data_IF_557800264365
#
_entry.id   IF_557800264365
#
_cell.length_a   1.000
_cell.length_b   1.000
_cell.length_c   1.000
_cell.angle_alpha   90.00
_cell.angle_beta   90.00
_cell.angle_gamma   90.00
#
_symmetry.space_group_name_H-M   'P 1'
#
loop_
_entity.id
_entity.type
_entity.pdbx_description
1 polymer ?
#
# COMPACT_ATOMS: atom_id res chain seq x y z
N UNK A 1 2.63 14.62 -68.34
CA UNK A 1 2.57 14.69 -66.69
C UNK A 1 1.99 13.18 -65.86
N UNK A 2 3.10 12.53 -65.46
CA UNK A 2 3.13 11.21 -65.98
C UNK A 2 3.22 11.14 -64.09
N UNK A 3 1.95 10.82 -63.52
CA UNK A 3 1.81 10.24 -62.17
C UNK A 3 2.36 9.22 -61.71
N UNK A 4 3.62 9.48 -60.71
CA UNK A 4 4.00 8.16 -60.45
C UNK A 4 3.19 7.11 -59.40
N UNK A 5 2.41 6.05 -59.62
CA UNK A 5 2.19 5.57 -58.26
C UNK A 5 3.05 4.83 -57.47
N UNK A 6 2.89 5.41 -56.10
CA UNK A 6 4.08 4.96 -55.11
C UNK A 6 3.59 3.21 -54.68
N UNK A 7 3.85 2.28 -55.64
CA UNK A 7 3.51 0.95 -54.54
C UNK A 7 4.05 0.64 -53.51
N UNK A 8 3.27 0.94 -52.16
CA UNK A 8 3.99 0.43 -50.74
C UNK A 8 3.79 -0.64 -50.58
N UNK A 9 5.32 -1.13 -50.66
CA UNK A 9 5.88 -2.65 -50.99
C UNK A 9 5.33 -3.16 -48.98
N UNK A 10 4.89 -4.38 -49.04
CA UNK A 10 4.92 -4.73 -47.57
C UNK A 10 5.68 -5.44 -46.87
N UNK A 11 5.52 -5.38 -45.43
CA UNK A 11 6.96 -5.68 -44.53
C UNK A 11 7.06 -7.24 -45.36
N UNK A 12 9.00 -7.11 -45.39
CA UNK A 12 9.39 -8.10 -45.50
C UNK A 12 8.79 -9.64 -44.72
N UNK A 13 9.34 -9.36 -42.91
CA UNK A 13 9.15 -10.13 -42.16
C UNK A 13 7.84 -9.46 -41.19
N UNK A 14 7.44 -10.71 -40.70
CA UNK A 14 5.98 -10.22 -39.74
C UNK A 14 6.57 -10.09 -38.56
N UNK A 15 6.10 -9.15 -37.74
CA UNK A 15 6.77 -8.93 -36.26
C UNK A 15 5.88 -8.01 -35.46
N UNK A 16 5.62 -8.93 -33.66
CA UNK A 16 5.05 -8.05 -33.45
C UNK A 16 5.16 -6.33 -33.00
N UNK A 17 3.37 -5.53 -32.92
CA UNK A 17 3.91 -4.41 -32.61
C UNK A 17 4.72 -4.21 -31.43
N UNK A 18 5.24 -3.11 -31.63
CA UNK A 18 6.13 -2.40 -30.15
C UNK A 18 5.21 -1.52 -29.11
N UNK A 19 4.99 -2.18 -27.98
CA UNK A 19 3.89 -1.80 -27.26
C UNK A 19 2.49 -2.13 -27.09
N UNK A 20 1.82 -1.39 -26.39
CA UNK A 20 0.11 -1.64 -26.42
C UNK A 20 0.02 -0.49 -26.79
N UNK A 21 -1.36 -0.30 -27.50
CA UNK A 21 -2.37 0.92 -27.94
C UNK A 21 -3.32 1.56 -26.94
N UNK A 22 -3.43 0.33 -26.14
CA UNK A 22 -4.06 0.54 -24.98
C UNK A 22 -3.89 1.05 -23.80
N UNK A 23 -2.51 1.55 -23.79
CA UNK A 23 -1.84 2.52 -22.55
C UNK A 23 -2.10 4.03 -23.28
N UNK A 24 -2.15 4.25 -24.29
CA UNK A 24 -2.64 5.83 -25.23
C UNK A 24 -3.38 6.75 -24.56
N UNK A 25 -3.34 7.43 -24.19
CA UNK A 25 -1.81 9.14 -24.46
C UNK A 25 -0.97 8.65 -23.33
N UNK A 26 0.49 8.43 -23.52
CA UNK A 26 1.26 8.27 -22.85
C UNK A 26 1.91 9.52 -22.29
N UNK A 27 1.33 9.90 -21.61
CA UNK A 27 1.54 11.63 -20.90
C UNK A 27 1.26 11.21 -19.31
N UNK A 28 1.76 12.71 -18.65
CA UNK A 28 1.72 12.49 -17.23
C UNK A 28 0.15 12.54 -16.81
N UNK A 29 -0.02 11.81 -15.73
CA UNK A 29 -0.80 11.90 -14.98
C UNK A 29 -1.65 12.83 -14.39
N UNK A 30 -2.80 13.21 -14.37
CA UNK A 30 -3.36 14.60 -13.58
C UNK A 30 -3.91 14.52 -12.70
N UNK A 31 -3.49 13.37 -11.50
CA UNK A 31 -3.55 13.32 -10.01
C UNK A 31 -2.19 12.19 -9.42
N UNK A 32 -2.02 12.64 -8.31
CA UNK A 32 -0.71 11.77 -7.93
C UNK A 32 -1.34 10.99 -7.30
N UNK A 33 -2.33 10.39 -6.50
CA UNK A 33 -2.70 9.47 -6.19
C UNK A 33 -3.84 8.62 -7.00
N UNK A 34 -3.29 7.10 -7.17
CA UNK A 34 -4.49 6.21 -7.91
C UNK A 34 -5.85 5.86 -8.06
N UNK A 35 -6.76 6.95 -8.78
CA UNK A 35 -7.97 6.66 -8.78
C UNK A 35 -8.70 5.34 -9.41
N UNK A 36 -9.52 5.15 -8.18
CA UNK A 36 -10.42 3.54 -8.66
C UNK A 36 -11.49 4.10 -9.51
N UNK A 37 -11.20 3.95 -11.05
CA UNK A 37 -12.13 4.10 -11.72
C UNK A 37 -13.98 2.67 -11.88
N UNK A 38 -13.72 1.85 -11.47
CA UNK A 38 -14.70 0.67 -11.04
C UNK A 38 -14.60 0.25 -9.62
N UNK A 39 -15.44 0.07 -8.85
CA UNK A 39 -15.36 -0.70 -7.60
C UNK A 39 -16.08 -2.75 -7.67
N UNK A 40 -15.88 -3.60 -7.26
CA UNK A 40 -16.23 -4.52 -7.11
C UNK A 40 -17.90 -4.56 -7.62
N UNK A 41 -18.53 -5.47 -8.11
CA UNK A 41 -19.81 -5.87 -8.03
C UNK A 41 -20.09 -5.64 -6.56
N UNK A 42 -21.67 -5.46 -6.76
CA UNK A 42 -21.63 -5.37 -5.17
C UNK A 42 -22.73 -6.52 -5.01
N UNK A 43 -22.85 -6.98 -4.27
CA UNK A 43 -23.58 -8.37 -3.46
C UNK A 43 -24.76 -7.93 -1.94
N UNK A 44 -25.89 -8.28 -2.48
CA UNK A 44 -26.94 -7.42 -1.50
C UNK A 44 -27.10 -8.69 -0.33
N UNK A 45 -26.20 -9.79 -0.39
CA UNK A 45 -26.47 -11.27 0.53
C UNK A 45 -25.45 -10.88 1.51
N UNK A 46 -24.62 -10.72 0.83
CA UNK A 46 -22.84 -10.08 1.92
C UNK A 46 -23.13 -9.13 2.62
N UNK A 47 -22.73 -8.86 4.28
CA UNK A 47 -22.32 -7.67 5.14
C UNK A 47 -22.00 -6.69 4.29
N UNK A 48 -22.46 -5.34 4.57
CA UNK A 48 -22.11 -4.06 4.42
C UNK A 48 -20.07 -4.24 4.40
N UNK A 49 -19.50 -3.90 3.93
CA UNK A 49 -18.07 -3.71 4.16
C UNK A 49 -17.05 -2.90 2.72
N UNK A 50 -15.91 -2.29 3.48
CA UNK A 50 -15.42 -1.40 2.60
C UNK A 50 -14.37 -1.98 1.23
N UNK A 51 -14.21 -1.36 0.52
CA UNK A 51 -13.91 -1.93 -0.97
C UNK A 51 -12.77 -1.65 -1.65
N UNK A 52 -12.09 -0.27 -1.12
CA UNK A 52 -10.59 0.07 -1.32
C UNK A 52 -10.04 0.37 0.16
N UNK A 53 -8.53 0.57 0.09
CA UNK A 53 -7.83 1.26 1.51
C UNK A 53 -6.73 1.99 0.61
N UNK A 54 -6.14 2.96 1.71
CA UNK A 54 -5.06 3.68 1.02
C UNK A 54 -3.73 3.30 2.03
N UNK A 55 -2.52 3.07 1.11
CA UNK A 55 -1.04 2.46 1.87
C UNK A 55 -0.19 3.35 1.13
N UNK A 56 1.02 3.27 2.13
CA UNK A 56 2.06 3.83 1.37
C UNK A 56 3.60 2.97 1.22
N UNK A 57 3.96 3.08 -0.01
CA UNK A 57 4.97 2.02 -0.16
C UNK A 57 6.35 2.13 0.55
N UNK A 58 6.58 1.52 1.42
CA UNK A 58 7.60 1.94 2.46
C UNK A 58 8.98 1.27 1.83
N UNK A 59 8.82 -0.21 1.29
CA UNK A 59 10.03 -0.56 0.82
C UNK A 59 9.88 -2.29 0.59
N UNK A 60 11.04 -2.94 -0.23
CA UNK A 60 10.46 -4.07 -0.73
C UNK A 60 11.63 -4.87 0.52
N UNK A 61 11.95 -6.21 0.36
CA UNK A 61 11.98 -7.87 0.97
C UNK A 61 11.93 -8.46 0.53
N UNK A 62 12.77 -9.53 0.69
CA UNK A 62 11.93 -10.97 0.30
C UNK A 62 12.10 -11.96 1.27
N UNK A 63 10.68 -13.16 1.34
CA UNK A 63 10.89 -14.14 2.00
C UNK A 63 10.71 -15.15 1.71
N UNK A 64 11.16 -15.98 2.80
CA UNK A 64 10.60 -17.64 2.54
C UNK A 64 9.00 -18.11 2.97
N UNK A 65 9.10 -18.68 2.09
CA UNK A 65 7.52 -19.32 2.77
C UNK A 65 7.89 -21.24 1.69
N UNK A 66 6.82 -22.08 2.25
CA UNK A 66 6.66 -23.41 1.72
C UNK A 66 6.08 -23.20 0.63
N UNK A 67 5.83 -23.82 -0.24
CA UNK A 67 4.64 -23.86 -1.68
C UNK A 67 3.89 -25.12 -1.47
N UNK A 68 2.66 -25.45 -1.01
CA UNK A 68 1.80 -26.31 -1.41
C UNK A 68 1.10 -26.03 -2.90
N UNK A 69 1.16 -26.61 -3.46
CA UNK A 69 0.97 -26.68 -5.18
C UNK A 69 1.06 -28.44 -5.72
N UNK A 70 0.25 -29.10 -5.33
CA UNK A 70 0.29 -29.97 -5.75
C UNK A 70 0.67 -30.54 -7.34
N UNK A 71 1.49 -31.27 -7.99
CA UNK A 71 1.67 -31.20 -9.17
C UNK A 71 2.81 -30.18 -9.95
N UNK A 72 3.42 -29.71 -8.70
CA UNK A 72 4.46 -28.86 -8.77
C UNK A 72 5.76 -29.53 -8.53
N UNK A 73 6.59 -29.22 -8.97
CA UNK A 73 8.25 -29.28 -9.06
C UNK A 73 8.60 -29.08 -7.76
N UNK A 74 8.24 -27.76 -7.41
CA UNK A 74 8.17 -26.94 -6.32
C UNK A 74 7.62 -27.34 -5.02
N UNK A 75 6.10 -28.13 -4.99
CA UNK A 75 5.17 -28.88 -4.32
C UNK A 75 6.48 -29.11 -2.92
N UNK A 76 5.65 -28.64 -1.60
CA UNK A 76 6.51 -28.82 0.14
C UNK A 76 7.63 -28.34 -0.31
N UNK A 77 8.42 -27.58 -1.05
CA UNK A 77 9.96 -27.09 -1.07
C UNK A 77 9.71 -25.52 -0.44
N UNK A 78 10.73 -25.11 -0.22
CA UNK A 78 10.56 -23.62 0.19
C UNK A 78 11.35 -22.72 -1.04
N UNK A 79 10.42 -21.52 -1.17
CA UNK A 79 10.79 -20.57 -2.67
C UNK A 79 10.78 -19.29 -1.28
N UNK A 80 12.08 -18.87 -2.26
CA UNK A 80 12.25 -17.12 -1.60
C UNK A 80 11.02 -16.10 -2.80
N UNK A 81 10.23 -16.10 -2.23
CA UNK A 81 9.80 -14.94 -2.80
C UNK A 81 9.82 -13.77 -2.29
N UNK A 82 10.15 -12.23 -3.58
CA UNK A 82 10.63 -10.96 -3.53
C UNK A 82 9.21 -10.49 -2.86
N UNK A 83 8.92 -9.36 -2.17
CA UNK A 83 7.83 -8.62 -1.47
C UNK A 83 7.44 -7.07 -1.48
N UNK A 84 6.62 -6.31 -1.28
CA UNK A 84 6.70 -5.19 -1.42
C UNK A 84 6.30 -4.90 0.51
N UNK A 85 6.52 -4.17 0.98
CA UNK A 85 5.70 -3.70 2.45
C UNK A 85 4.99 -2.29 1.93
N UNK A 86 3.50 -2.24 2.39
CA UNK A 86 2.86 -1.20 2.48
C UNK A 86 2.62 -0.48 3.78
N UNK A 87 2.86 0.68 4.20
CA UNK A 87 2.48 0.99 5.38
C UNK A 87 1.13 2.00 4.71
N UNK A 88 -0.29 1.13 6.17
CA UNK A 88 -1.47 0.95 6.33
C UNK A 88 -2.22 1.98 7.22
N UNK A 89 -1.86 2.74 7.83
CA UNK A 89 -2.39 3.78 9.11
C UNK A 89 -3.99 3.46 8.50
N UNK A 90 -4.30 3.60 9.74
CA UNK A 90 -6.09 3.68 10.09
C UNK A 90 -6.76 4.61 9.71
N UNK A 91 -8.04 4.56 8.81
CA UNK A 91 -8.33 5.34 7.39
C UNK A 91 -9.78 6.04 8.22
N UNK A 92 -9.49 7.22 9.10
CA UNK A 92 -10.46 8.13 9.83
C UNK A 92 -11.74 7.90 8.60
N UNK A 93 -12.95 7.95 8.67
CA UNK A 93 -14.27 8.14 7.96
C UNK A 93 -14.89 9.84 8.15
N UNK A 94 -14.31 10.34 7.25
CA UNK A 94 -15.17 11.87 7.52
C UNK A 94 -16.76 12.37 6.58
N UNK A 95 -17.30 11.07 6.11
CA UNK A 95 -18.36 11.57 5.66
C UNK A 95 -18.91 10.43 4.75
N UNK A 96 -20.30 10.59 3.99
CA UNK A 96 -20.71 9.47 3.58
C UNK A 96 -21.69 10.24 1.91
N UNK A 97 -21.13 9.94 0.91
CA UNK A 97 -21.59 10.21 -0.33
C UNK A 97 -23.36 8.98 -1.40
N UNK A 98 -24.23 9.65 -1.47
CA UNK A 98 -24.76 9.17 -1.72
C UNK A 98 -25.36 9.35 -3.35
N UNK A 99 -25.44 8.28 -4.37
CA UNK A 99 -25.61 8.11 -5.49
C UNK A 99 -27.02 7.72 -6.17
N UNK A 100 -27.48 8.59 -7.36
CA UNK A 100 -28.03 8.12 -7.99
C UNK A 100 -27.97 8.18 -9.08
N UNK A 101 -28.91 6.65 -9.46
CA UNK A 101 -28.73 6.44 -10.78
C UNK A 101 -29.58 7.66 -12.09
N UNK A 102 -29.24 7.96 -12.74
CA UNK A 102 -29.80 8.45 -13.98
C UNK A 102 -29.60 8.33 -15.58
N UNK A 103 -30.46 8.36 -16.02
CA UNK A 103 -30.26 7.96 -17.91
C UNK A 103 -28.95 8.16 -18.35
N UNK A 104 -27.92 9.20 -17.70
CA UNK A 104 -26.85 9.73 -18.06
C UNK A 104 -25.58 9.25 -17.25
N UNK A 105 -25.90 8.07 -16.06
CA UNK A 105 -24.96 7.71 -15.52
C UNK A 105 -24.77 7.90 -14.04
N UNK A 106 -24.55 7.20 -13.42
CA UNK A 106 -24.41 7.97 -11.44
C UNK A 106 -24.36 9.46 -11.59
N UNK A 107 -25.23 9.87 -10.51
CA UNK A 107 -24.91 11.65 -10.37
C UNK A 107 -25.00 11.25 -8.47
N UNK A 108 -23.60 12.51 -8.03
CA UNK A 108 -24.04 12.23 -6.58
C UNK A 108 -25.10 13.23 -6.48
N UNK A 109 -25.80 12.69 -5.06
CA UNK A 109 -26.95 13.40 -4.94
C UNK A 109 -26.74 14.03 -3.88
N UNK A 110 -26.24 13.57 -2.62
CA UNK A 110 -25.74 14.10 -1.35
C UNK A 110 -24.43 13.82 -0.55
N UNK A 111 -23.96 14.38 0.02
CA UNK A 111 -22.72 14.37 0.42
C UNK A 111 -22.83 14.74 1.69
N UNK A 112 -23.13 13.99 3.01
CA UNK A 112 -23.09 14.25 4.43
C UNK A 112 -21.55 13.93 4.72
N UNK A 113 -21.07 14.93 5.80
CA UNK A 113 -20.10 14.90 6.60
C UNK A 113 -19.80 14.62 7.38
N UNK A 114 -18.95 13.82 8.43
CA UNK A 114 -19.03 13.91 9.72
C UNK A 114 -19.11 15.38 10.48
N UNK A 115 -19.74 15.28 12.02
CA UNK A 115 -19.77 16.34 12.79
C UNK A 115 -18.06 17.55 13.06
N UNK A 116 -17.45 16.45 13.49
CA UNK A 116 -15.82 16.69 13.81
C UNK A 116 -14.92 16.31 12.99
N UNK A 117 -14.36 17.19 11.84
CA UNK A 117 -13.44 16.80 11.24
C UNK A 117 -11.97 17.29 11.69
N UNK A 118 -10.86 16.77 11.41
CA UNK A 118 -9.84 16.53 11.93
C UNK A 118 -9.09 17.83 11.23
N UNK A 119 -8.31 18.90 11.78
CA UNK A 119 -7.64 19.97 10.76
C UNK A 119 -6.58 19.61 9.37
N UNK A 120 -6.17 18.19 9.60
CA UNK A 120 -5.51 17.41 8.34
C UNK A 120 -5.94 17.18 7.31
N UNK A 121 -7.68 17.00 7.47
CA UNK A 121 -8.68 16.58 6.44
C UNK A 121 -9.09 18.07 6.12
N UNK A 122 -9.07 19.55 6.51
CA UNK A 122 -9.00 20.68 6.85
C UNK A 122 -8.09 21.23 5.31
N UNK A 123 -6.62 20.72 5.96
CA UNK A 123 -5.70 20.82 5.20
C UNK A 123 -5.87 20.55 3.73
N UNK A 124 -6.71 19.85 3.23
CA UNK A 124 -6.98 19.40 1.58
C UNK A 124 -7.75 20.64 0.85
N UNK A 125 -8.60 21.49 1.26
CA UNK A 125 -9.28 22.35 0.83
C UNK A 125 -8.31 23.73 0.95
N UNK A 126 -7.45 24.08 1.07
CA UNK A 126 -6.30 25.11 1.24
C UNK A 126 -5.07 24.83 0.25
N UNK A 127 -4.38 25.92 -0.48
CA UNK A 127 -3.24 25.14 -0.88
C UNK A 127 -1.99 25.84 -0.34
N UNK A 128 -2.68 26.59 0.43
CA UNK A 128 -1.75 27.64 1.65
C UNK A 128 -2.68 27.64 2.99
N UNK A 129 -2.39 26.38 3.86
CA UNK A 129 -3.14 26.42 4.99
C UNK A 129 -2.54 27.25 6.25
N UNK A 130 -1.27 27.49 6.23
CA UNK A 130 -1.21 28.60 7.19
C UNK A 130 -1.05 30.23 6.88
N UNK A 131 -1.75 30.96 5.42
CA UNK A 131 -1.52 31.87 5.40
C UNK A 131 -3.29 31.93 5.23
N UNK A 132 -4.30 31.22 5.31
CA UNK A 132 -5.09 30.95 5.34
C UNK A 132 -6.29 31.23 6.52
N UNK A 133 -7.13 31.95 6.54
CA UNK A 133 -8.20 31.78 7.33
C UNK A 133 -8.32 30.66 8.48
N UNK A 134 -8.31 29.40 7.65
CA UNK A 134 -9.18 28.21 7.72
C UNK A 134 -10.32 28.00 8.61
N UNK A 135 -11.31 28.88 7.35
CA UNK A 135 -12.68 28.81 7.47
C UNK A 135 -13.43 27.45 7.21
N UNK A 136 -12.95 26.60 6.80
CA UNK A 136 -13.38 25.78 6.13
C UNK A 136 -14.61 24.82 7.92
N UNK A 137 -15.45 24.09 7.15
CA UNK A 137 -16.78 23.93 7.79
C UNK A 137 -17.20 24.24 9.17
N UNK A 138 -16.58 25.23 9.43
CA UNK A 138 -16.86 25.99 11.01
C UNK A 138 -18.22 26.35 10.63
N UNK A 139 -18.91 26.86 10.18
CA UNK A 139 -20.56 26.64 10.08
C UNK A 139 -21.42 25.54 10.37
N UNK A 140 -20.62 24.39 9.88
CA UNK A 140 -21.11 23.37 9.41
C UNK A 140 -20.77 22.20 10.63
N UNK A 141 -19.99 22.00 11.23
CA UNK A 141 -19.57 21.51 13.14
C UNK A 141 -20.07 22.66 14.27
N UNK A 142 -20.96 23.33 13.56
CA UNK A 142 -21.49 24.37 14.56
C UNK A 142 -23.20 23.44 15.00
N UNK A 143 -23.63 21.97 14.09
CA UNK A 143 -24.50 22.19 14.13
C UNK A 143 -25.28 20.89 14.88
N UNK A 144 -23.96 20.16 15.32
CA UNK A 144 -24.12 18.89 15.78
C UNK A 144 -23.30 18.37 17.42
N UNK A 145 -23.37 19.46 18.13
CA UNK A 145 -22.30 19.27 19.47
C UNK A 145 -22.59 18.18 20.59
N UNK A 146 -23.17 17.14 21.01
CA UNK A 146 -23.26 16.08 21.89
C UNK A 146 -22.35 15.19 22.43
N UNK A 147 -21.73 15.19 23.53
CA UNK A 147 -20.78 14.86 24.27
C UNK A 147 -20.14 13.28 24.28
N UNK A 148 -21.15 12.24 23.93
CA UNK A 148 -21.31 10.50 23.78
C UNK A 148 -20.06 10.26 22.69
N UNK A 149 -19.62 11.62 21.45
CA UNK A 149 -19.05 10.29 20.58
C UNK A 149 -16.93 10.74 21.27
N UNK A 150 -16.67 10.91 22.39
CA UNK A 150 -15.10 11.11 22.46
C UNK A 150 -14.47 10.23 23.23
N UNK A 151 -15.67 8.79 23.37
CA UNK A 151 -15.15 7.48 24.34
C UNK A 151 -14.48 6.32 23.37
N UNK A 152 -14.93 6.29 22.13
CA UNK A 152 -14.35 5.26 21.46
C UNK A 152 -13.11 4.97 20.21
N UNK A 153 -12.22 5.81 20.78
CA UNK A 153 -10.76 6.02 20.40
C UNK A 153 -9.43 5.12 20.46
N UNK A 154 -9.62 4.90 21.85
CA UNK A 154 -8.62 4.35 22.51
C UNK A 154 -8.41 2.42 22.17
N UNK A 155 -9.32 1.99 21.35
CA UNK A 155 -9.36 0.44 21.90
C UNK A 155 -8.76 -0.24 20.10
N UNK A 156 -8.23 0.68 19.30
CA UNK A 156 -7.23 -0.17 18.41
C UNK A 156 -6.25 -0.27 18.15
N UNK A 157 -5.20 -0.09 18.87
CA UNK A 157 -3.46 0.17 18.87
C UNK A 157 -3.33 -1.83 20.00
N UNK A 158 -2.92 -2.82 18.93
CA UNK A 158 -2.77 -3.81 19.80
C UNK A 158 -2.99 -5.15 18.21
N UNK A 159 -2.09 -5.16 17.25
CA UNK A 159 -1.68 -6.00 16.70
C UNK A 159 -0.59 -6.37 15.88
N UNK A 160 0.32 -7.57 16.43
CA UNK A 160 1.43 -8.49 14.77
C UNK A 160 2.72 -8.71 15.67
N UNK A 161 2.17 -9.94 16.15
CA UNK A 161 2.66 -11.38 16.17
C UNK A 161 2.35 -12.69 15.55
N UNK A 162 3.62 -13.16 14.54
CA UNK A 162 2.75 -14.86 13.59
C UNK A 162 3.61 -16.16 14.93
N UNK A 163 2.93 -16.97 15.07
CA UNK A 163 3.02 -17.91 15.56
C UNK A 163 4.38 -18.47 15.84
N UNK A 164 5.49 -18.67 14.76
CA UNK A 164 6.81 -19.38 14.18
C UNK A 164 7.89 -18.80 14.16
N UNK A 165 8.16 -17.51 15.40
CA UNK A 165 9.00 -16.50 15.66
C UNK A 165 9.79 -16.78 16.66
N UNK A 166 10.78 -17.66 16.76
CA UNK A 166 11.69 -17.45 18.27
C UNK A 166 11.72 -16.70 19.00
N UNK A 167 11.91 -15.26 18.10
CA UNK A 167 12.62 -14.08 18.50
C UNK A 167 11.64 -12.82 17.95
N UNK A 168 11.74 -11.69 18.98
CA UNK A 168 10.78 -10.62 18.72
C UNK A 168 11.45 -9.62 17.91
N UNK A 169 10.91 -10.00 16.44
CA UNK A 169 11.37 -8.84 15.59
C UNK A 169 10.30 -8.24 14.79
N UNK A 170 10.90 -6.54 14.86
CA UNK A 170 10.23 -5.82 13.51
C UNK A 170 10.03 -5.62 12.72
N UNK A 171 9.61 -5.36 11.48
CA UNK A 171 9.55 -5.67 10.30
C UNK A 171 10.50 -4.43 9.25
N UNK A 172 10.69 -3.65 10.34
CA UNK A 172 11.96 -3.01 9.60
C UNK A 172 13.28 -3.59 10.03
N UNK A 173 13.80 -2.89 8.81
CA UNK A 173 15.39 -3.69 8.45
C UNK A 173 15.92 -2.57 9.53
N UNK A 174 17.23 -3.38 9.37
CA UNK A 174 18.53 -2.55 10.46
C UNK A 174 18.79 -1.85 9.30
N UNK A 175 18.51 -0.43 10.21
CA UNK A 175 18.78 0.69 9.80
C UNK A 175 17.42 1.62 8.85
N UNK A 176 16.22 0.80 9.27
CA UNK A 176 15.01 1.51 8.23
C UNK A 176 14.90 1.33 7.08
N UNK A 177 13.88 1.45 6.38
CA UNK A 177 13.81 1.41 5.11
C UNK A 177 14.42 2.70 4.23
N UNK A 178 15.55 1.74 3.45
CA UNK A 178 16.39 3.32 2.61
C UNK A 178 15.21 3.98 2.00
N UNK A 179 15.38 5.32 2.38
CA UNK A 179 14.66 6.23 2.48
C UNK A 179 12.93 6.71 2.29
N UNK A 180 12.74 5.80 3.57
CA UNK A 180 11.73 5.77 4.08
C UNK A 180 11.41 6.17 5.47
N UNK A 181 12.14 5.24 6.23
CA UNK A 181 12.34 5.33 7.45
C UNK A 181 11.81 4.32 8.31
N UNK A 182 11.15 4.26 9.23
CA UNK A 182 10.26 3.39 10.16
C UNK A 182 8.83 2.86 9.74
N UNK A 183 8.63 1.81 9.61
CA UNK A 183 7.19 1.53 10.00
C UNK A 183 6.59 1.49 10.91
N UNK A 184 5.82 2.03 11.48
CA UNK A 184 5.46 2.42 12.87
C UNK A 184 3.62 1.40 12.85
N UNK A 185 2.92 1.95 12.15
CA UNK A 185 1.63 1.66 12.07
C UNK A 185 1.36 0.40 11.18
N UNK A 186 -0.05 -0.13 10.91
CA UNK A 186 -0.41 -1.40 10.46
C UNK A 186 0.47 -1.52 8.68
N UNK A 187 0.98 -2.81 8.73
CA UNK A 187 1.15 -2.85 7.19
C UNK A 187 0.97 -3.98 6.70
N UNK A 188 0.92 -4.23 5.75
CA UNK A 188 0.67 -4.85 4.38
C UNK A 188 1.87 -5.54 3.42
N UNK A 189 1.58 -6.57 3.81
CA UNK A 189 2.73 -7.46 2.47
C UNK A 189 1.90 -7.63 1.34
N UNK A 190 2.78 -7.50 0.20
CA UNK A 190 2.43 -7.74 -0.97
C UNK A 190 3.24 -8.63 -1.42
N UNK A 191 3.17 -9.88 -2.34
CA UNK A 191 3.82 -10.26 -3.05
C UNK A 191 4.10 -9.97 -4.23
N UNK A 192 5.65 -9.68 -4.67
CA UNK A 192 6.21 -9.01 -5.84
C UNK A 192 6.55 -7.44 -5.29
N UNK A 193 6.48 -6.79 -6.74
CA UNK A 193 6.70 -5.53 -6.78
C UNK A 193 5.31 -4.65 -7.05
N UNK A 194 5.50 -3.50 -6.07
CA UNK A 194 4.35 -2.54 -6.71
C UNK A 194 4.57 -1.15 -6.83
N UNK A 195 3.70 -0.51 -8.23
CA UNK A 195 3.82 0.51 -8.92
C UNK A 195 4.55 1.84 -8.36
N UNK A 196 5.27 2.19 -8.78
CA UNK A 196 5.83 3.76 -8.18
C UNK A 196 6.81 3.52 -6.96
N UNK A 197 7.36 4.62 -7.04
CA UNK A 197 8.29 4.68 -5.96
C UNK A 197 8.17 4.85 -4.25
N UNK A 198 8.93 4.53 -3.23
CA UNK A 198 8.58 4.70 -1.66
C UNK A 198 8.24 5.77 -1.37
N UNK A 199 6.99 5.73 -0.39
CA UNK A 199 6.57 7.03 0.08
C UNK A 199 5.18 7.73 -0.80
N UNK A 200 4.71 6.67 -1.86
CA UNK A 200 3.97 7.08 -2.76
C UNK A 200 2.57 6.38 -2.08
N UNK A 201 1.52 7.62 -2.09
CA UNK A 201 0.71 6.56 -2.01
C UNK A 201 -0.27 5.72 -3.11
N UNK A 202 -0.48 4.40 -2.32
CA UNK A 202 -1.16 3.56 -3.15
C UNK A 202 -3.10 3.33 -2.62
N UNK A 203 -3.23 3.00 -3.71
CA UNK A 203 -5.19 2.45 -3.27
C UNK A 203 -5.05 1.38 -3.80
N UNK A 204 -4.82 0.45 -2.45
CA UNK A 204 -5.44 -1.06 -2.28
C UNK A 204 -6.93 -0.72 -2.85
N UNK A 205 -7.61 -1.79 -3.64
CA UNK A 205 -8.57 -2.24 -3.86
C UNK A 205 -8.75 -3.53 -4.06
N UNK A 206 -10.02 -4.16 -3.63
CA UNK A 206 -10.38 -5.56 -3.43
C UNK A 206 -10.61 -5.89 -5.02
N UNK A 207 -10.45 -7.38 -5.55
CA UNK A 207 -10.45 -7.82 -6.75
C UNK A 207 -12.00 -7.48 -7.53
N UNK A 208 -12.06 -7.26 -9.13
CA UNK A 208 -13.34 -7.31 -9.62
C UNK A 208 -14.20 -8.04 -9.93
N UNK A 209 -13.70 -8.98 -9.37
CA UNK A 209 -13.94 -10.95 -10.05
C UNK A 209 -13.49 -11.39 -8.65
N UNK A 210 -14.56 -12.38 -8.39
CA UNK A 210 -14.14 -13.32 -7.35
C UNK A 210 -12.78 -14.19 -7.57
N UNK A 211 -11.85 -14.62 -7.13
CA UNK A 211 -10.66 -15.09 -7.34
C UNK A 211 -10.79 -16.81 -7.24
N UNK A 212 -11.12 -17.45 -7.77
CA UNK A 212 -11.05 -19.00 -8.10
C UNK A 212 -10.14 -19.88 -8.34
N UNK A 213 -9.10 -19.25 -8.39
CA UNK A 213 -7.88 -20.13 -9.27
C UNK A 213 -6.81 -20.76 -7.80
N UNK A 214 -6.68 -22.09 -7.82
CA UNK A 214 -5.69 -22.60 -6.67
C UNK A 214 -4.46 -21.12 -6.36
N UNK A 215 -3.58 -20.82 -7.43
CA UNK A 215 -2.91 -20.37 -6.88
C UNK A 215 -3.62 -19.11 -5.91
N UNK A 216 -4.43 -18.58 -6.28
CA UNK A 216 -5.04 -16.74 -5.47
C UNK A 216 -5.69 -17.33 -3.88
N UNK A 217 -6.20 -18.66 -3.85
CA UNK A 217 -6.50 -19.66 -2.81
C UNK A 217 -5.95 -19.94 -1.92
N UNK A 218 -4.38 -20.16 -2.16
CA UNK A 218 -3.50 -20.61 -1.66
C UNK A 218 -3.17 -19.73 -0.35
N UNK A 219 -3.30 -20.63 0.95
CA UNK A 219 -3.08 -20.44 2.42
C UNK A 219 -1.61 -20.35 1.98
N UNK A 220 -0.81 -18.76 2.60
CA UNK A 220 0.40 -18.66 2.63
C UNK A 220 1.22 -18.67 3.86
N UNK A 221 1.75 -19.95 4.04
CA UNK A 221 2.59 -20.21 5.74
C UNK A 221 4.37 -19.17 5.37
N UNK A 222 4.30 -18.55 6.12
CA UNK A 222 5.82 -17.77 6.33
C UNK A 222 6.55 -18.62 6.92
N UNK A 223 7.77 -18.72 6.49
CA UNK A 223 9.09 -18.99 7.69
C UNK A 223 9.65 -18.50 8.19
N UNK A 224 9.97 -16.89 7.35
CA UNK A 224 11.32 -16.41 7.54
C UNK A 224 10.78 -14.77 6.59
N UNK A 225 10.95 -13.80 6.88
CA UNK A 225 11.17 -12.66 6.11
C UNK A 225 12.61 -11.76 6.30
N UNK A 226 12.94 -11.62 5.93
CA UNK A 226 14.58 -10.71 5.75
C UNK A 226 14.41 -9.53 6.57
N UNK A 227 14.91 -9.09 7.67
CA UNK A 227 15.19 -7.63 7.89
C UNK A 227 16.66 -7.56 7.96
N UNK A 228 17.71 -7.80 7.23
CA UNK A 228 18.91 -7.29 7.18
C UNK A 228 18.93 -6.25 6.62
N UNK A 229 19.83 -5.87 7.08
CA UNK A 229 19.91 -4.19 6.14
C UNK A 229 19.57 -3.75 4.91
N UNK A 230 19.06 -2.86 4.09
CA UNK A 230 19.22 -3.02 2.65
C UNK A 230 20.18 -1.89 2.01
N UNK A 231 20.56 -0.89 2.46
CA UNK A 231 21.22 -0.04 2.97
C UNK A 231 22.61 -1.01 2.70
N UNK A 232 23.43 -1.12 1.26
CA UNK A 232 24.76 -1.72 0.91
C UNK A 232 24.09 -3.47 1.63
N UNK A 233 25.37 -4.28 1.95
CA UNK A 233 24.90 -5.46 1.99
C UNK A 233 24.97 -5.72 3.49
N UNK A 234 23.14 -5.81 3.64
CA UNK A 234 23.29 -6.67 5.09
C UNK A 234 23.52 -8.37 5.57
N UNK A 235 24.03 -8.52 6.51
CA UNK A 235 24.57 -10.00 7.17
C UNK A 235 24.14 -9.77 8.39
N UNK A 236 23.15 -9.06 9.05
CA UNK A 236 22.61 -9.90 10.45
C UNK A 236 21.00 -9.32 10.40
N UNK A 237 20.03 -9.95 10.91
CA UNK A 237 19.05 -9.60 10.98
C UNK A 237 18.71 -9.37 12.23
N UNK A 238 19.40 -9.27 13.33
CA UNK A 238 19.01 -8.19 14.14
C UNK A 238 20.03 -7.42 14.70
N UNK A 239 19.82 -6.28 15.69
CA UNK A 239 21.60 -5.53 16.25
C UNK A 239 22.05 -6.56 17.16
N UNK A 240 21.68 -7.70 17.58
CA UNK A 240 21.91 -8.04 18.65
C UNK A 240 22.83 -9.42 17.84
N UNK A 241 22.44 -10.13 16.87
CA UNK A 241 23.38 -11.09 16.27
C UNK A 241 24.64 -9.92 15.64
N UNK A 242 24.53 -8.52 15.32
CA UNK A 242 25.81 -8.32 14.89
C UNK A 242 26.47 -7.66 16.26
N UNK A 243 25.88 -7.41 16.94
CA UNK A 243 26.81 -7.48 18.68
C UNK A 243 27.38 -8.20 19.06
N UNK A 244 26.73 -9.56 18.95
CA UNK A 244 27.35 -10.69 19.24
C UNK A 244 28.53 -10.82 18.13
N UNK A 245 28.86 -11.15 16.98
CA UNK A 245 29.45 -11.50 15.89
C UNK A 245 30.24 -10.79 16.12
N UNK A 246 30.50 -9.15 16.34
CA UNK A 246 30.87 -8.00 16.11
C UNK A 246 32.35 -7.68 17.56
N UNK A 247 31.42 -8.56 18.53
CA UNK A 247 32.47 -8.10 20.19
C UNK A 247 32.50 -6.68 20.27
N UNK A 248 32.78 -7.02 21.38
CA UNK A 248 32.95 -5.64 21.92
C UNK A 248 33.76 -4.11 21.51
N UNK A 249 33.52 -3.44 20.94
CA UNK A 249 34.02 -2.39 19.82
C UNK A 249 34.63 -0.81 20.92
N UNK A 250 35.90 -0.33 20.21
CA UNK A 250 36.26 1.07 21.15
C UNK A 250 35.59 1.50 21.49
N UNK A 251 34.23 2.12 20.64
CA UNK A 251 32.80 2.76 21.24
C UNK A 251 32.20 2.68 22.09
N UNK A 252 32.31 1.20 21.94
CA UNK A 252 30.83 0.47 23.49
C UNK A 252 32.28 0.53 24.56
N UNK A 253 33.32 0.52 24.71
CA UNK A 253 34.03 0.79 25.64
C UNK A 253 34.61 1.78 26.56
N UNK A 254 34.23 2.75 26.17
CA UNK A 254 34.32 4.65 25.54
C UNK A 254 32.99 4.97 26.29
N UNK A 255 31.95 4.17 25.89
CA UNK A 255 30.23 4.93 26.42
C UNK A 255 30.53 3.54 27.60
N UNK A 256 31.40 2.48 28.22
CA UNK A 256 31.05 1.61 29.33
C UNK A 256 32.00 3.00 30.33
N UNK A 257 32.94 4.07 29.99
CA UNK A 257 34.07 4.49 30.82
C UNK A 257 33.26 5.67 31.15
N UNK A 258 32.43 5.80 30.20
CA UNK A 258 31.74 7.69 30.45
C UNK A 258 30.23 7.36 31.35
N UNK A 259 29.88 5.99 31.54
CA UNK A 259 28.89 5.87 32.66
C UNK A 259 29.00 5.05 33.90
#
# INVERSE_FOLDING_TARGET
MGFFFFVQSHRKFSAPRHGSLGFLPRKRCKRHRGKVKSFPKDDPSKPVHLTAFLGYKAGMTHIVREVDRPGSKVNKKEVVEAVTVVEAPPMIVVGVVGYVMTPRGLRSFKTIFAEHISDECKRRFYKNWYKSKKKAFTKYCKRWQDEEGKKQLEKDFNNASTEYDLSNKSINPLGGFVHYGEVTNDFIMLKGCVVGTRKRVLTLRKSLLVQTSRRAQEKIDLKFIDTTSKFGHGRFQTIEEKKSFMGPLKKDRLAKEMA
#
